data_IF_449127556676
#
_entry.id   IF_449127556676
#
_cell.length_a   1.000
_cell.length_b   1.000
_cell.length_c   1.000
_cell.angle_alpha   90.00
_cell.angle_beta   90.00
_cell.angle_gamma   90.00
#
_symmetry.space_group_name_H-M   'P 1'
#
loop_
_entity.id
_entity.type
_entity.pdbx_description
1 polymer ?
#
# COMPACT_ATOMS: atom_id res chain seq x y z
N UNK A 1 27.99 -20.14 -1.67
CA UNK A 1 28.15 -21.53 -1.48
C UNK A 1 26.57 -21.72 -1.76
N UNK A 2 26.45 -22.81 -2.94
CA UNK A 2 25.39 -23.11 -3.37
C UNK A 2 24.65 -23.65 -3.08
N UNK A 3 24.86 -24.45 -2.45
CA UNK A 3 23.84 -25.59 -1.71
C UNK A 3 22.46 -24.56 -0.93
N UNK A 4 23.06 -23.52 -0.16
CA UNK A 4 22.26 -22.56 0.82
C UNK A 4 21.29 -21.94 -0.06
N UNK A 5 21.74 -21.58 -1.59
CA UNK A 5 20.70 -20.52 -2.11
C UNK A 5 19.96 -21.65 -2.96
N UNK A 6 20.34 -22.83 -3.32
CA UNK A 6 19.15 -23.69 -3.74
C UNK A 6 18.30 -23.74 -2.51
N UNK A 7 18.64 -24.46 -1.26
CA UNK A 7 17.78 -24.14 -0.06
C UNK A 7 16.55 -23.03 0.26
N UNK A 8 17.53 -22.22 -0.05
CA UNK A 8 16.93 -20.62 0.10
C UNK A 8 15.31 -20.39 -1.17
N UNK A 9 15.78 -20.95 -2.03
CA UNK A 9 15.22 -21.01 -3.25
C UNK A 9 13.82 -21.45 -3.16
N UNK A 10 14.20 -22.83 -2.69
CA UNK A 10 13.05 -23.80 -2.34
C UNK A 10 12.51 -23.65 -0.98
N UNK A 11 12.45 -22.91 -0.05
CA UNK A 11 12.45 -22.19 1.30
C UNK A 11 11.22 -21.30 0.75
N UNK A 12 11.39 -20.43 -0.46
CA UNK A 12 10.79 -19.32 -1.02
C UNK A 12 9.73 -19.75 -1.69
N UNK A 13 9.75 -20.80 -2.60
CA UNK A 13 8.55 -21.31 -3.52
C UNK A 13 7.45 -21.71 -2.58
N UNK A 14 8.48 -22.87 -1.83
CA UNK A 14 6.89 -22.96 -0.88
C UNK A 14 6.39 -22.27 0.29
N UNK A 15 6.82 -21.14 0.82
CA UNK A 15 6.18 -20.34 1.24
C UNK A 15 5.23 -19.54 0.38
N UNK A 16 5.65 -18.98 -0.84
CA UNK A 16 4.78 -18.16 -2.08
C UNK A 16 3.74 -19.38 -2.21
N UNK A 17 3.79 -20.48 -2.58
CA UNK A 17 2.75 -20.91 -2.60
C UNK A 17 1.57 -21.17 -1.21
N UNK A 18 2.12 -21.26 -0.26
CA UNK A 18 1.09 -21.63 1.04
C UNK A 18 0.71 -20.20 1.95
N UNK A 19 1.19 -18.49 1.08
CA UNK A 19 1.05 -17.56 1.47
C UNK A 19 -0.61 -16.91 0.39
N UNK A 20 0.25 -17.36 -0.98
CA UNK A 20 -1.07 -17.47 -1.75
C UNK A 20 -2.41 -18.25 -1.42
N UNK A 21 -2.33 -19.65 -1.31
CA UNK A 21 -3.47 -20.69 -1.09
C UNK A 21 -4.13 -20.22 0.38
N UNK A 22 -3.72 -19.76 1.39
CA UNK A 22 -3.56 -18.97 2.42
C UNK A 22 -4.96 -17.65 2.62
N UNK A 23 -4.16 -16.73 1.94
CA UNK A 23 -4.26 -15.10 1.79
C UNK A 23 -5.07 -14.65 0.57
N UNK A 24 -4.74 -15.41 -0.33
CA UNK A 24 -5.13 -14.38 -1.97
C UNK A 24 -6.79 -15.42 -1.60
N UNK A 25 -7.13 -14.46 -2.10
CA UNK A 25 -9.05 -14.44 -2.27
C UNK A 25 -9.50 -14.48 -3.76
N UNK A 26 -9.33 -15.93 -4.41
CA UNK A 26 -9.57 -15.81 -5.81
C UNK A 26 -11.07 -14.83 -6.81
N UNK A 27 -12.04 -14.90 -5.74
CA UNK A 27 -13.09 -14.30 -6.01
C UNK A 27 -13.11 -12.68 -5.97
N UNK A 28 -12.54 -12.42 -5.00
CA UNK A 28 -11.90 -10.96 -4.61
C UNK A 28 -10.38 -10.45 -5.41
N UNK A 29 -10.03 -11.48 -5.98
CA UNK A 29 -8.68 -10.71 -6.82
C UNK A 29 -7.59 -10.25 -6.15
N UNK A 30 -7.63 -10.36 -4.64
CA UNK A 30 -6.37 -9.68 -3.67
C UNK A 30 -6.06 -11.10 -2.81
N UNK A 31 -5.27 -10.30 -2.02
CA UNK A 31 -4.83 -10.50 -0.74
C UNK A 31 -5.39 -10.26 0.49
N UNK A 32 -5.87 -11.09 1.49
CA UNK A 32 -6.81 -10.75 2.70
C UNK A 32 -6.71 -11.28 3.96
N UNK A 33 -6.54 -10.72 5.02
CA UNK A 33 -5.70 -10.46 6.40
C UNK A 33 -7.15 -12.27 6.72
N UNK A 34 -6.86 -13.15 7.29
CA UNK A 34 -7.31 -14.58 7.32
C UNK A 34 -7.80 -14.43 9.21
N UNK A 35 -8.90 -14.50 9.53
CA UNK A 35 -9.48 -14.67 11.15
C UNK A 35 -8.90 -16.18 11.48
N UNK A 36 -8.32 -16.82 12.39
CA UNK A 36 -7.55 -17.52 12.79
C UNK A 36 -8.76 -18.60 12.98
N UNK A 37 -9.68 -17.94 13.56
CA UNK A 37 -10.74 -18.84 14.45
C UNK A 37 -11.81 -19.20 13.84
N UNK A 38 -12.35 -18.16 12.84
CA UNK A 38 -13.04 -19.13 11.57
C UNK A 38 -12.80 -19.39 9.88
N UNK A 39 -11.59 -19.02 9.58
CA UNK A 39 -10.53 -19.55 8.60
C UNK A 39 -11.76 -18.73 7.22
N UNK A 40 -12.22 -17.75 7.57
CA UNK A 40 -12.28 -16.67 6.41
C UNK A 40 -11.90 -15.34 6.82
N UNK A 41 -11.45 -14.89 5.75
CA UNK A 41 -10.94 -13.73 4.85
C UNK A 41 -11.50 -12.21 5.32
N UNK A 42 -10.77 -11.17 6.12
CA UNK A 42 -11.18 -10.15 6.31
C UNK A 42 -11.13 -9.43 5.16
N UNK A 43 -12.66 -8.89 4.54
CA UNK A 43 -12.93 -8.72 3.32
C UNK A 43 -12.85 -6.68 3.16
N UNK A 44 -12.39 -6.03 4.27
CA UNK A 44 -12.10 -5.24 4.90
C UNK A 44 -10.66 -4.16 4.00
N UNK A 45 -11.25 -3.21 3.02
CA UNK A 45 -10.67 -2.50 2.28
C UNK A 45 -9.31 -1.96 3.01
N UNK A 46 -8.39 -1.99 3.52
CA UNK A 46 -6.97 -1.85 3.38
C UNK A 46 -6.03 -1.77 1.91
N UNK A 47 -5.20 -1.01 1.65
CA UNK A 47 -4.27 -1.06 0.72
C UNK A 47 -3.16 -2.15 1.06
N UNK A 48 -2.65 -2.63 2.16
CA UNK A 48 -2.44 -4.26 2.68
C UNK A 48 -2.43 -4.94 1.56
N UNK A 49 -3.60 -5.25 0.66
CA UNK A 49 -4.04 -6.33 -0.28
C UNK A 49 -2.87 -6.33 -1.27
N UNK A 50 -2.95 -5.24 -1.83
CA UNK A 50 -1.39 -5.26 -2.79
C UNK A 50 -0.19 -5.09 -2.60
N UNK A 51 -0.08 -5.15 -0.77
CA UNK A 51 1.78 -5.59 -0.84
C UNK A 51 2.49 -6.95 -0.91
N UNK A 52 2.11 -7.73 -1.21
CA UNK A 52 2.41 -9.30 -1.70
C UNK A 52 2.82 -8.52 -3.78
N UNK A 53 2.80 -7.26 -4.24
CA UNK A 53 3.09 -6.80 -5.78
C UNK A 53 4.28 -6.44 -5.36
N UNK A 54 4.39 -5.47 -4.31
CA UNK A 54 5.99 -4.75 -3.34
C UNK A 54 7.20 -5.90 -3.43
N UNK A 55 6.17 -6.81 -2.65
CA UNK A 55 7.74 -7.78 -2.47
C UNK A 55 8.05 -8.78 -3.09
N UNK A 56 7.25 -8.92 -3.96
CA UNK A 56 7.23 -10.19 -5.10
C UNK A 56 6.84 -11.59 -4.69
N UNK A 57 6.04 -11.39 -3.99
CA UNK A 57 5.42 -12.83 -3.23
C UNK A 57 4.38 -13.07 -3.71
N UNK A 58 3.79 -13.44 -5.22
CA UNK A 58 3.24 -14.29 -5.95
C UNK A 58 4.10 -14.47 -7.21
N UNK A 59 3.31 -15.75 -7.84
CA UNK A 59 3.78 -16.18 -9.02
C UNK A 59 3.50 -15.17 -10.18
N UNK A 60 4.78 -14.49 -10.74
CA UNK A 60 5.01 -12.97 -11.68
C UNK A 60 4.32 -13.57 -12.93
N UNK A 61 4.46 -14.52 -13.71
CA UNK A 61 3.57 -14.90 -14.65
C UNK A 61 2.62 -15.04 -14.60
N UNK A 62 2.07 -14.86 -13.64
CA UNK A 62 0.35 -14.53 -13.66
C UNK A 62 -0.29 -13.35 -14.00
N UNK A 63 0.35 -12.63 -14.89
CA UNK A 63 -0.12 -11.16 -15.47
C UNK A 63 -1.89 -10.91 -14.89
N UNK A 64 -3.09 -12.05 -15.21
CA UNK A 64 -4.26 -11.73 -14.60
C UNK A 64 -4.60 -11.31 -13.30
N UNK A 65 -3.63 -12.21 -12.44
CA UNK A 65 -4.06 -11.92 -10.76
C UNK A 65 -3.11 -10.52 -10.90
N UNK A 66 -2.31 -9.68 -11.38
CA UNK A 66 -1.85 -8.55 -11.35
C UNK A 66 -2.77 -6.92 -11.72
N UNK A 67 -3.56 -8.13 -12.57
CA UNK A 67 -4.82 -6.82 -13.12
C UNK A 67 -5.91 -7.35 -11.70
N UNK A 68 -6.55 -7.99 -11.57
CA UNK A 68 -7.31 -8.32 -10.40
C UNK A 68 -6.62 -7.44 -9.47
N UNK A 69 -5.58 -7.37 -8.94
CA UNK A 69 -5.44 -6.50 -7.86
C UNK A 69 -5.83 -5.24 -7.75
N UNK A 70 -4.95 -4.67 -9.21
CA UNK A 70 -5.69 -3.41 -9.04
C UNK A 70 -7.00 -3.21 -9.80
N UNK A 71 -7.66 -3.71 -9.96
CA UNK A 71 -9.08 -3.76 -9.99
C UNK A 71 -9.57 -3.60 -8.64
N UNK A 72 -9.48 -4.76 -7.82
CA UNK A 72 -10.03 -4.82 -6.44
C UNK A 72 -9.24 -3.18 -6.03
N UNK A 73 -7.84 -3.07 -5.65
CA UNK A 73 -7.86 -1.06 -5.38
C UNK A 73 -8.44 -0.26 -5.70
N UNK A 74 -8.89 0.03 -6.65
CA UNK A 74 -10.08 0.37 -7.63
C UNK A 74 -11.64 0.61 -7.06
N UNK A 75 -12.24 -0.92 -7.18
CA UNK A 75 -13.22 -1.23 -6.46
C UNK A 75 -13.80 -1.05 -4.92
N UNK A 76 -12.61 -1.42 -4.39
CA UNK A 76 -12.47 -1.20 -2.91
C UNK A 76 -12.74 0.61 -2.47
N UNK A 77 -12.02 1.19 -3.73
CA UNK A 77 -12.49 2.58 -3.66
C UNK A 77 -10.64 3.26 -2.97
N UNK A 78 -9.66 2.93 -2.90
CA UNK A 78 -8.56 2.91 -2.24
C UNK A 78 -7.43 4.36 -2.59
N UNK A 79 -7.99 4.19 -4.39
CA UNK A 79 -7.53 4.52 -5.36
C UNK A 79 -8.52 6.26 -5.46
N UNK A 80 -9.45 6.68 -5.29
CA UNK A 80 -9.86 7.51 -5.46
C UNK A 80 -9.86 8.81 -4.75
N UNK A 81 -8.83 8.77 -3.86
CA UNK A 81 -8.23 9.88 -2.90
C UNK A 81 -7.25 11.03 -4.05
N UNK A 82 -7.46 12.27 -3.27
CA UNK A 82 -6.25 13.27 -3.94
C UNK A 82 -4.79 13.27 -3.28
N UNK A 83 -4.92 12.84 -2.48
CA UNK A 83 -3.42 13.04 -1.37
C UNK A 83 -2.90 11.68 -1.48
N UNK A 84 -3.02 11.20 -1.69
CA UNK A 84 -2.64 9.58 -1.94
C UNK A 84 -3.60 8.77 -1.74
N UNK A 85 -3.02 7.25 -1.26
CA UNK A 85 -4.02 5.87 -0.38
C UNK A 85 -4.26 6.05 0.81
N UNK A 86 -5.07 6.11 1.85
CA UNK A 86 -5.27 6.00 2.83
C UNK A 86 -4.95 4.32 3.80
N UNK A 87 -4.18 4.52 4.82
CA UNK A 87 -4.43 3.20 5.95
C UNK A 87 -5.10 2.01 5.43
N UNK A 88 -6.36 2.95 5.73
CA UNK A 88 -7.74 1.89 5.21
C UNK A 88 -8.99 2.97 5.03
N UNK A 89 -10.07 2.23 4.67
CA UNK A 89 -11.18 3.00 4.56
C UNK A 89 -12.18 2.33 5.70
N UNK A 90 -11.50 2.54 7.18
CA UNK A 90 -12.16 2.55 8.04
C UNK A 90 -12.53 4.13 8.79
N UNK A 91 -13.83 3.92 8.81
CA UNK A 91 -14.15 5.67 9.50
C UNK A 91 -14.57 5.65 11.23
N UNK A 92 -14.74 6.92 11.74
CA UNK A 92 -15.00 6.85 12.78
C UNK A 92 -14.11 5.67 13.84
N UNK A 93 -13.22 5.40 13.90
CA UNK A 93 -12.38 4.37 14.28
C UNK A 93 -11.28 5.23 15.32
N UNK A 94 -11.00 6.71 15.29
CA UNK A 94 -10.02 7.65 15.25
C UNK A 94 -8.78 6.79 15.81
N UNK A 95 -8.46 5.67 15.15
CA UNK A 95 -7.26 5.19 14.85
C UNK A 95 -6.30 5.94 13.89
N UNK A 96 -4.85 5.74 14.55
CA UNK A 96 -4.09 6.18 13.28
C UNK A 96 -3.82 6.10 11.91
N UNK A 97 -3.71 4.39 12.11
CA UNK A 97 -3.69 3.75 10.99
C UNK A 97 -4.90 3.47 10.01
N UNK A 98 -5.94 4.03 10.03
CA UNK A 98 -7.26 4.14 9.15
C UNK A 98 -7.32 5.50 8.75
N UNK A 99 -8.51 5.96 8.06
CA UNK A 99 -9.51 7.15 7.11
C UNK A 99 -9.00 7.91 8.17
N UNK A 100 -8.50 9.16 7.91
CA UNK A 100 -8.28 9.47 7.02
C UNK A 100 -6.78 9.75 6.49
N UNK A 101 -5.82 8.95 7.03
CA UNK A 101 -4.81 9.04 7.27
C UNK A 101 -4.31 8.26 6.55
N UNK A 102 -3.12 8.26 5.13
CA UNK A 102 -1.93 8.41 4.50
C UNK A 102 -0.56 7.87 5.00
N UNK A 103 0.12 7.22 4.87
CA UNK A 103 1.94 6.89 5.44
C UNK A 103 2.12 7.00 4.07
N UNK A 104 3.57 7.27 4.76
CA UNK A 104 4.76 7.34 3.63
C UNK A 104 4.58 5.77 3.12
N UNK A 105 5.06 4.44 3.96
CA UNK A 105 5.60 3.35 3.69
C UNK A 105 4.70 2.73 2.93
N UNK A 106 3.51 2.70 3.00
CA UNK A 106 2.20 2.02 2.61
C UNK A 106 2.14 2.73 1.14
N UNK A 107 2.13 3.82 1.15
CA UNK A 107 2.07 4.57 -0.50
C UNK A 107 3.09 3.83 -1.17
N UNK A 108 4.27 4.18 -0.88
CA UNK A 108 5.31 3.58 -1.28
C UNK A 108 5.22 2.31 -2.04
N UNK A 109 5.22 1.53 -1.25
CA UNK A 109 4.74 -0.05 -0.96
C UNK A 109 3.56 -0.42 -2.18
N UNK A 110 2.97 0.37 -2.55
CA UNK A 110 1.75 0.37 -3.59
C UNK A 110 2.01 0.88 -4.70
N UNK A 111 2.72 2.16 -5.04
CA UNK A 111 3.69 2.72 -5.94
C UNK A 111 4.92 2.14 -6.49
N UNK A 112 5.68 1.39 -5.98
CA UNK A 112 6.94 0.60 -6.33
C UNK A 112 6.20 -1.01 -6.62
N UNK A 113 5.17 -1.53 -6.12
CA UNK A 113 4.51 -2.99 -6.20
C UNK A 113 3.91 -2.73 -7.67
N UNK A 114 3.46 -1.51 -8.36
CA UNK A 114 2.70 -1.27 -9.41
C UNK A 114 4.03 -1.33 -10.75
N UNK A 115 4.51 -0.17 -10.26
CA UNK A 115 6.01 0.51 -10.61
C UNK A 115 7.01 -0.58 -11.19
N UNK A 116 7.30 -1.73 -10.63
CA UNK A 116 8.53 -2.89 -10.74
C UNK A 116 7.70 -3.85 -11.88
N UNK A 117 6.15 -3.52 -12.36
CA UNK A 117 5.47 -4.55 -12.89
C UNK A 117 6.29 -3.89 -14.46
N UNK A 118 6.45 -5.12 -15.16
CA UNK A 118 6.33 -4.63 -16.65
C UNK A 118 5.51 -4.57 -17.50
N UNK A 119 4.38 -3.61 -16.94
CA UNK A 119 3.17 -3.61 -17.64
C UNK A 119 2.49 -1.88 -17.87
N UNK A 120 2.30 -1.42 -18.73
CA UNK A 120 2.20 0.41 -19.03
C UNK A 120 1.49 1.06 -18.07
N UNK A 121 -0.22 -0.16 -17.80
CA UNK A 121 -1.26 0.25 -17.45
C UNK A 121 -0.53 0.77 -16.08
N UNK A 122 0.11 -0.28 -15.22
CA UNK A 122 0.53 -0.39 -14.01
C UNK A 122 1.53 1.03 -13.95
N UNK A 123 2.31 0.38 -14.69
CA UNK A 123 3.08 2.37 -14.32
C UNK A 123 2.39 3.53 -14.80
N UNK A 124 1.63 3.25 -15.21
CA UNK A 124 0.70 4.28 -15.43
C UNK A 124 0.00 4.84 -14.13
N UNK A 125 -0.63 4.07 -13.48
CA UNK A 125 -1.38 3.87 -12.14
C UNK A 125 -0.43 4.51 -11.24
N UNK A 126 0.90 3.78 -10.99
CA UNK A 126 1.80 3.95 -10.16
C UNK A 126 2.35 5.92 -10.10
N UNK A 127 2.56 5.88 -10.94
CA UNK A 127 2.76 7.54 -11.48
C UNK A 127 1.76 8.73 -10.85
N UNK A 128 0.15 7.83 -11.35
CA UNK A 128 -0.65 9.39 -10.81
C UNK A 128 -0.78 8.62 -9.72
N UNK A 129 -0.85 7.90 -8.63
CA UNK A 129 -0.64 7.92 -6.98
C UNK A 129 0.82 8.49 -6.80
N UNK A 130 2.00 8.03 -7.15
CA UNK A 130 2.96 8.41 -6.83
C UNK A 130 2.71 10.20 -6.83
N UNK A 131 2.41 10.84 -8.41
CA UNK A 131 2.21 12.59 -8.17
C UNK A 131 0.91 13.08 -6.74
N UNK A 132 0.07 12.19 -7.00
CA UNK A 132 -0.80 12.81 -5.82
C UNK A 132 0.15 12.70 -4.39
N UNK A 133 0.85 11.90 -4.20
CA UNK A 133 1.29 11.53 -2.73
C UNK A 133 2.38 12.47 -2.60
N UNK A 134 3.17 13.07 -3.61
CA UNK A 134 4.43 14.21 -3.67
C UNK A 134 3.96 15.65 -3.62
N UNK A 135 2.99 15.85 -4.77
CA UNK A 135 2.48 17.29 -4.16
C UNK A 135 1.27 17.50 -3.22
N UNK A 136 0.90 16.25 -2.67
CA UNK A 136 0.47 16.62 -0.85
C UNK A 136 1.66 16.71 -0.20
N UNK A 137 2.75 16.17 -0.24
CA UNK A 137 3.47 16.08 0.96
C UNK A 137 3.98 17.58 0.57
N UNK A 138 4.19 18.07 -0.80
CA UNK A 138 5.14 19.15 -1.58
C UNK A 138 4.24 20.67 -0.71
N UNK A 139 3.01 20.36 -0.91
CA UNK A 139 1.97 21.75 -0.79
C UNK A 139 2.44 22.15 0.93
N UNK A 140 2.35 20.94 1.89
CA UNK A 140 2.08 21.12 3.23
C UNK A 140 3.85 20.95 3.43
N UNK A 141 4.39 21.08 2.84
CA UNK A 141 5.77 22.09 3.13
C UNK A 141 6.08 22.65 2.73
N UNK A 142 5.59 23.81 1.51
CA UNK A 142 5.98 24.76 1.39
C UNK A 142 5.05 25.55 2.73
N UNK A 143 4.11 25.28 3.14
CA UNK A 143 3.02 25.91 4.12
C UNK A 143 3.94 26.18 5.56
N UNK A 144 4.26 24.74 6.32
CA UNK A 144 4.97 24.35 7.17
C UNK A 144 5.90 24.52 7.58
N UNK A 145 6.81 24.59 6.26
CA UNK A 145 8.64 24.21 5.82
C UNK A 145 8.32 22.61 7.14
N UNK A 146 7.78 22.04 7.14
CA UNK A 146 7.86 20.33 7.97
C UNK A 146 7.35 19.66 6.81
N UNK A 147 8.09 18.15 6.70
CA UNK A 147 7.70 16.89 6.25
C UNK A 147 6.99 15.99 7.66
N UNK A 148 5.96 16.02 7.43
CA UNK A 148 5.32 14.94 8.65
C UNK A 148 5.10 13.33 8.82
N UNK A 149 4.82 12.77 9.54
CA UNK A 149 4.76 11.71 9.75
C UNK A 149 3.43 10.86 8.55
N UNK A 150 2.61 11.31 8.95
CA UNK A 150 1.45 10.68 8.31
C UNK A 150 0.45 12.41 7.90
N UNK A 151 -0.38 12.30 6.69
CA UNK A 151 -0.68 13.38 5.90
C UNK A 151 -2.59 12.80 5.75
N UNK A 152 -3.28 14.13 6.06
CA UNK A 152 -5.05 13.96 5.68
C UNK A 152 -5.30 13.68 3.78
N UNK A 153 -5.29 12.09 2.98
CA UNK A 153 -5.07 12.05 1.92
C UNK A 153 -6.70 12.58 1.34
N UNK A 154 -7.79 12.85 2.23
CA UNK A 154 -9.03 12.46 1.59
C UNK A 154 -9.89 12.94 0.95
N UNK A 155 -9.33 14.22 1.34
CA UNK A 155 -9.95 15.34 0.77
C UNK A 155 -8.71 16.53 -0.15
N UNK A 156 -9.68 17.54 -0.71
CA UNK A 156 -8.60 18.20 -1.83
C UNK A 156 -7.68 19.40 -1.02
N UNK A 157 -8.13 19.59 0.30
CA UNK A 157 -7.42 20.56 1.46
C UNK A 157 -6.01 19.90 1.79
N UNK A 158 -4.73 20.88 1.58
CA UNK A 158 -3.93 20.54 1.94
C UNK A 158 -3.53 20.72 3.98
N UNK A 159 -3.00 19.46 4.37
CA UNK A 159 -2.91 19.27 5.63
C UNK A 159 -2.49 18.11 6.15
N UNK A 160 -1.63 18.70 7.55
CA UNK A 160 -1.50 17.11 8.35
C UNK A 160 -2.30 16.39 8.94
N UNK A 161 -2.18 15.08 9.05
CA UNK A 161 -3.35 14.68 9.92
C UNK A 161 -3.14 14.62 11.15
N UNK A 162 -4.42 14.63 12.11
CA UNK A 162 -4.72 15.29 13.55
C UNK A 162 -5.28 14.35 14.32
N UNK A 163 -5.92 13.14 13.60
CA UNK A 163 -6.39 12.01 14.73
C UNK A 163 -5.76 11.28 14.85
N UNK A 164 -6.06 10.37 16.21
CA UNK A 164 -4.96 9.03 16.40
C UNK A 164 -4.90 9.04 17.88
N UNK A 165 -3.28 8.52 17.95
CA UNK A 165 -3.30 8.06 19.78
C UNK A 165 -2.66 9.14 20.12
N UNK A 166 -1.65 9.93 19.51
CA UNK A 166 -0.86 11.02 19.77
C UNK A 166 -0.78 11.77 18.91
N UNK A 167 -0.16 13.39 18.83
CA UNK A 167 0.16 14.11 18.17
C UNK A 167 0.70 13.71 16.97
N UNK A 168 0.85 14.01 15.91
CA UNK A 168 1.77 14.06 14.60
C UNK A 168 2.67 14.71 14.88
N UNK A 169 4.05 13.54 14.32
CA UNK A 169 5.27 14.06 14.16
C UNK A 169 5.70 14.90 13.17
N UNK A 170 6.85 15.51 13.02
CA UNK A 170 7.38 15.97 11.45
C UNK A 170 9.06 15.73 11.78
N UNK A 171 10.09 16.06 10.48
CA UNK A 171 11.03 15.42 10.41
C UNK A 171 11.22 14.10 9.82
N UNK A 172 10.53 13.45 9.39
CA UNK A 172 10.15 11.95 9.58
C UNK A 172 10.54 11.54 8.78
N UNK A 173 11.29 10.15 8.83
CA UNK A 173 12.76 9.59 7.98
C UNK A 173 11.88 9.02 7.36
N UNK A 174 10.92 7.58 6.95
CA UNK A 174 10.08 7.54 6.15
C UNK A 174 9.90 8.20 5.09
N UNK A 175 9.12 9.38 5.61
CA UNK A 175 8.35 10.66 5.13
C UNK A 175 9.63 11.49 3.51
N UNK A 176 10.62 11.36 4.44
CA UNK A 176 11.73 12.05 3.46
C UNK A 176 12.58 11.00 2.50
N UNK A 177 12.61 9.65 3.22
CA UNK A 177 12.78 8.80 2.15
C UNK A 177 11.92 7.98 0.57
N UNK A 178 10.40 8.17 1.03
CA UNK A 178 9.84 7.90 -0.23
C UNK A 178 9.89 9.15 -0.92
N UNK A 179 9.67 10.73 -0.19
CA UNK A 179 9.50 11.59 -1.30
C UNK A 179 10.55 11.70 -2.46
N UNK A 180 11.76 11.03 -1.57
CA UNK A 180 13.23 11.38 -2.75
C UNK A 180 13.62 10.19 -3.38
N UNK A 181 12.61 9.07 -3.28
CA UNK A 181 12.87 7.99 -4.10
C UNK A 181 11.45 7.67 -4.94
N UNK A 182 10.66 8.13 -5.20
CA UNK A 182 9.18 8.67 -6.22
C UNK A 182 9.77 9.82 -7.09
#
# INVERSE_FOLDING_TARGET
>A
NLTRRDELNRERSNFVDTFEAVFFDTREGAWFDLNLKTGEHYDDAYPSLAVPLFTECYHMLNSAMVADVLETLQRKGLLQFPGGIPASLMKGTNQQWDYPNGWAPINHMIIEGLRKLNNPTMQQRAFEIANKWINRNYALYQKDHKMWEKYDVAKEYVRAAKDGEYENKYGFGWTNGVVLDL
#
